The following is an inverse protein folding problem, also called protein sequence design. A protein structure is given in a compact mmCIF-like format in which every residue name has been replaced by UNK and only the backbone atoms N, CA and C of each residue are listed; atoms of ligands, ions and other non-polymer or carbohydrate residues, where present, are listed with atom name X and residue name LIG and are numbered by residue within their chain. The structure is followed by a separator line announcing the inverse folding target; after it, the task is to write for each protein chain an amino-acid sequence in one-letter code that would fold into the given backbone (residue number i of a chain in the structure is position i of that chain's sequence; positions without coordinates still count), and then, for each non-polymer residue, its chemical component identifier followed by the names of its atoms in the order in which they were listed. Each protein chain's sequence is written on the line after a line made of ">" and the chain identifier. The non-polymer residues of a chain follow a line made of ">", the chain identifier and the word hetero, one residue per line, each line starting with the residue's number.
data_IF_966213615903
#
_entry.id   IF_966213615903
#
_cell.length_a   1.000
_cell.length_b   1.000
_cell.length_c   1.000
_cell.angle_alpha   90.00
_cell.angle_beta   90.00
_cell.angle_gamma   90.00
#
_symmetry.space_group_name_H-M   'P 1'
#
loop_
_entity.id
_entity.type
_entity.pdbx_description
1 polymer ?
#
# COMPACT_ATOMS: atom_id res chain seq x y z
N UNK A 1 -12.27 -12.51 10.43
CA UNK A 1 -12.17 -11.40 9.78
C UNK A 1 -10.67 -11.03 9.04
N UNK A 2 -9.56 -12.16 10.19
CA UNK A 2 -7.82 -11.79 9.06
C UNK A 2 -7.96 -12.41 7.91
N UNK A 3 -9.10 -13.04 7.38
CA UNK A 3 -8.91 -13.53 5.84
C UNK A 3 -8.56 -12.33 4.61
N UNK A 4 -8.87 -11.04 5.08
CA UNK A 4 -8.81 -10.16 4.04
C UNK A 4 -7.54 -9.45 4.06
N UNK A 5 -6.79 -9.52 5.14
CA UNK A 5 -5.56 -9.03 4.77
C UNK A 5 -4.27 -9.86 4.11
N UNK A 6 -4.84 -11.33 4.84
CA UNK A 6 -3.96 -12.12 3.87
C UNK A 6 -4.51 -12.37 2.50
N UNK A 7 -5.01 -12.28 1.94
CA UNK A 7 -5.52 -11.80 0.53
C UNK A 7 -4.67 -10.82 -0.08
N UNK A 8 -4.48 -9.46 0.18
CA UNK A 8 -3.49 -8.55 0.00
C UNK A 8 -1.95 -9.09 0.09
N UNK A 9 -1.77 -9.68 1.02
CA UNK A 9 -0.47 -10.32 0.81
C UNK A 9 -0.22 -11.59 0.10
N UNK A 10 -0.83 -12.42 -0.06
CA UNK A 10 -1.09 -13.40 -1.17
C UNK A 10 -0.91 -12.75 -2.92
N UNK A 11 -1.98 -11.35 -2.87
CA UNK A 11 -1.86 -10.80 -4.22
C UNK A 11 -0.42 -9.84 -4.06
N UNK A 12 0.04 -9.22 -3.31
CA UNK A 12 1.19 -8.39 -3.33
C UNK A 12 2.40 -9.21 -3.34
N UNK A 13 2.67 -10.55 -2.79
CA UNK A 13 3.32 -11.79 -2.88
C UNK A 13 3.93 -12.35 -4.33
N UNK A 14 2.21 -12.26 -5.28
CA UNK A 14 2.52 -13.11 -6.30
C UNK A 14 2.80 -11.53 -7.75
N UNK A 15 2.31 -10.57 -6.97
CA UNK A 15 3.22 -9.27 -7.81
C UNK A 15 4.93 -9.77 -7.46
N UNK A 16 5.11 -9.85 -6.79
CA UNK A 16 6.81 -10.00 -6.78
C UNK A 16 7.06 -10.77 -7.53
N UNK A 17 6.57 -11.75 -6.78
CA UNK A 17 6.91 -13.23 -8.27
C UNK A 17 7.05 -12.75 -8.94
N UNK A 18 5.84 -12.42 -9.88
CA UNK A 18 5.45 -12.00 -11.74
C UNK A 18 6.66 -11.05 -12.07
N UNK A 19 6.95 -9.77 -11.44
CA UNK A 19 7.88 -9.14 -11.63
C UNK A 19 9.33 -9.20 -11.47
N UNK A 20 9.37 -10.21 -10.54
CA UNK A 20 11.22 -10.99 -10.65
C UNK A 20 10.97 -11.37 -12.00
N UNK A 21 9.82 -12.31 -12.23
CA UNK A 21 9.79 -13.40 -13.82
C UNK A 21 9.98 -12.70 -14.75
N UNK A 22 9.45 -11.41 -14.88
CA UNK A 22 9.12 -10.51 -15.83
C UNK A 22 10.96 -10.14 -15.89
N UNK A 23 11.59 -9.45 -14.41
CA UNK A 23 12.96 -8.75 -14.59
C UNK A 23 14.14 -9.75 -14.73
N UNK A 24 13.80 -10.99 -15.24
CA UNK A 24 14.62 -12.09 -14.89
C UNK A 24 14.59 -13.45 -15.63
N UNK A 25 14.39 -13.45 -17.47
CA UNK A 25 13.38 -14.55 -17.52
C UNK A 25 14.46 -15.80 -18.07
N UNK A 26 15.38 -15.52 -17.32
CA UNK A 26 16.45 -16.62 -17.48
C UNK A 26 16.54 -17.33 -16.44
N UNK A 27 15.19 -17.03 -15.14
CA UNK A 27 15.34 -17.81 -13.96
C UNK A 27 14.12 -18.70 -14.47
N UNK A 28 13.27 -18.93 -15.97
CA UNK A 28 12.44 -19.82 -16.40
C UNK A 28 12.81 -20.98 -17.06
N UNK A 29 14.48 -20.58 -17.36
CA UNK A 29 15.04 -22.00 -18.38
C UNK A 29 14.85 -21.78 -19.51
N UNK A 30 13.86 -21.30 -19.97
CA UNK A 30 13.38 -20.74 -21.38
C UNK A 30 14.25 -20.54 -22.17
N UNK A 31 14.44 -20.85 -23.15
CA UNK A 31 15.57 -20.72 -24.04
C UNK A 31 15.29 -19.38 -24.88
N UNK A 32 16.27 -18.48 -25.03
CA UNK A 32 15.97 -17.07 -25.79
C UNK A 32 15.51 -17.30 -27.19
N UNK A 33 14.59 -17.10 -27.20
CA UNK A 33 13.54 -16.77 -28.56
C UNK A 33 13.43 -15.21 -28.52
N UNK A 34 13.58 -14.50 -29.87
CA UNK A 34 13.51 -13.03 -29.91
C UNK A 34 12.13 -12.78 -29.65
N UNK A 35 11.11 -13.62 -29.25
CA UNK A 35 9.21 -13.66 -29.15
C UNK A 35 9.41 -13.81 -27.72
N UNK A 36 10.13 -13.59 -26.88
CA UNK A 36 10.03 -13.80 -25.53
C UNK A 36 10.05 -11.65 -24.53
N UNK A 37 10.23 -11.31 -25.47
CA UNK A 37 10.12 -9.78 -24.70
C UNK A 37 9.02 -9.20 -24.39
N UNK A 38 7.95 -9.22 -25.19
CA UNK A 38 6.88 -9.13 -25.22
C UNK A 38 6.13 -9.61 -23.60
N UNK A 39 6.31 -11.10 -23.60
CA UNK A 39 5.98 -11.33 -22.65
C UNK A 39 6.71 -11.41 -21.11
N UNK A 40 7.44 -11.00 -21.30
CA UNK A 40 8.32 -10.16 -20.22
C UNK A 40 8.09 -8.65 -20.13
N UNK A 41 7.90 -7.85 -20.65
CA UNK A 41 7.36 -6.62 -20.54
C UNK A 41 6.03 -7.01 -19.68
N UNK A 42 5.21 -7.84 -20.08
CA UNK A 42 3.91 -7.91 -19.72
C UNK A 42 3.59 -8.86 -18.63
N UNK A 43 4.77 -9.61 -18.06
CA UNK A 43 4.83 -10.07 -16.42
C UNK A 43 5.14 -8.96 -15.22
N UNK A 44 6.45 -8.31 -16.20
CA UNK A 44 6.23 -7.09 -15.50
C UNK A 44 5.61 -5.94 -15.03
N UNK A 45 4.78 -5.53 -15.82
CA UNK A 45 3.36 -4.80 -15.64
C UNK A 45 2.50 -4.98 -14.87
N UNK A 46 2.08 -6.67 -15.05
CA UNK A 46 0.91 -7.25 -14.47
C UNK A 46 1.95 -7.47 -12.99
N UNK A 47 3.04 -7.52 -12.92
CA UNK A 47 3.44 -8.41 -11.88
C UNK A 47 3.38 -6.92 -10.81
N UNK A 48 3.87 -5.62 -11.18
CA UNK A 48 3.77 -4.36 -10.60
C UNK A 48 2.37 -3.75 -10.38
N UNK A 49 1.61 -4.21 -10.87
CA UNK A 49 -0.14 -3.84 -10.79
C UNK A 49 -0.49 -4.34 -10.33
N UNK A 50 -0.62 -6.19 -9.58
CA UNK A 50 -0.79 -6.93 -8.14
C UNK A 50 -0.02 -6.31 -7.16
N UNK A 51 1.22 -5.76 -7.34
CA UNK A 51 2.20 -5.66 -6.12
C UNK A 51 1.36 -4.19 -5.69
N UNK A 52 1.07 -3.60 -5.91
CA UNK A 52 0.48 -2.11 -5.16
C UNK A 52 -0.67 -2.48 -5.25
N UNK A 53 -1.55 -3.03 -5.97
CA UNK A 53 -2.75 -3.25 -5.57
C UNK A 53 -3.11 -4.34 -4.04
N UNK A 54 -1.88 -5.17 -3.88
CA UNK A 54 -1.59 -6.06 -3.16
C UNK A 54 -1.52 -5.39 -1.71
N UNK A 55 -0.48 -4.14 -1.82
CA UNK A 55 -0.05 -3.73 -0.97
C UNK A 55 -1.33 -2.26 -0.19
N UNK A 56 -1.92 -1.81 -1.18
CA UNK A 56 -3.28 -0.85 -0.65
C UNK A 56 -4.03 -1.84 -0.42
N UNK A 57 -4.71 -2.71 -0.35
CA UNK A 57 -5.48 -4.12 -0.18
C UNK A 57 -5.47 -4.47 1.23
N UNK A 58 -3.63 -4.46 1.61
CA UNK A 58 -3.23 -5.08 2.56
C UNK A 58 -3.68 -3.92 3.43
N UNK A 59 -2.89 -2.82 3.34
CA UNK A 59 -2.89 -1.81 4.66
C UNK A 59 -4.32 -1.15 4.83
N UNK A 60 -5.52 -1.04 3.89
CA UNK A 60 -6.89 -0.74 3.89
C UNK A 60 -7.23 -2.14 4.95
N UNK A 61 -7.52 -3.19 4.52
CA UNK A 61 -7.98 -4.17 5.73
C UNK A 61 -7.21 -4.09 7.07
N UNK A 62 -6.09 -4.13 7.05
CA UNK A 62 -5.42 -4.33 8.32
C UNK A 62 -5.59 -2.96 9.22
N UNK A 63 -5.53 -2.13 8.57
CA UNK A 63 -5.35 -0.46 9.68
C UNK A 63 -6.53 0.21 9.65
N UNK A 64 -7.09 -0.04 8.29
CA UNK A 64 -8.10 0.95 8.12
C UNK A 64 -9.52 0.46 7.97
N UNK A 65 -9.73 -0.41 8.45
CA UNK A 65 -11.16 -1.43 8.38
C UNK A 65 -12.49 -0.85 8.62
N UNK A 66 -13.58 -0.46 7.58
CA UNK A 66 -14.47 0.26 8.12
C UNK A 66 -14.11 1.59 8.00
N UNK A 67 -13.49 2.35 8.12
CA UNK A 67 -12.93 3.88 7.90
C UNK A 67 -13.18 4.27 6.39
N UNK A 68 -13.79 5.34 5.65
CA UNK A 68 -13.66 6.11 4.44
C UNK A 68 -12.15 6.59 4.66
N UNK A 69 -11.56 7.02 3.20
CA UNK A 69 -10.66 6.98 3.01
C UNK A 69 -10.04 8.78 3.39
N UNK A 70 -9.41 9.17 3.63
CA UNK A 70 -8.88 10.69 3.68
C UNK A 70 -8.40 11.17 2.57
N UNK A 71 -7.89 12.36 2.34
CA UNK A 71 -7.59 13.57 1.30
C UNK A 71 -6.45 12.57 1.36
N UNK A 72 -5.45 12.49 2.70
CA UNK A 72 -4.09 12.41 1.81
C UNK A 72 -3.84 10.63 1.18
N UNK A 73 -4.87 10.08 1.69
CA UNK A 73 -5.22 8.69 1.28
C UNK A 73 -5.44 8.39 -0.04
N UNK A 74 -6.53 9.62 -0.31
CA UNK A 74 -6.76 9.54 -1.65
C UNK A 74 -5.99 10.21 -2.76
N UNK A 75 -5.03 11.09 -2.18
CA UNK A 75 -3.91 11.65 -2.82
C UNK A 75 -3.07 10.67 -3.30
N UNK A 76 -2.73 9.84 -1.89
CA UNK A 76 -1.32 8.60 -2.12
C UNK A 76 -1.83 7.52 -3.23
N UNK A 77 -3.68 7.17 -3.17
CA UNK A 77 -3.82 5.91 -4.23
C UNK A 77 -3.92 6.65 -5.63
N UNK A 78 -3.85 8.12 -5.60
CA UNK A 78 -3.77 8.56 -7.27
C UNK A 78 -2.23 8.72 -7.72
N UNK A 79 -1.65 8.89 -6.89
CA UNK A 79 -0.24 9.23 -7.27
C UNK A 79 0.51 7.41 -7.28
N UNK A 80 -0.14 6.68 -6.83
CA UNK A 80 0.33 5.15 -6.90
C UNK A 80 -0.23 4.63 -8.20
N UNK A 81 -1.50 5.34 -9.03
CA UNK A 81 -1.68 5.02 -10.17
C UNK A 81 -1.13 5.68 -10.96
N UNK A 82 -0.50 6.76 -10.90
CA UNK A 82 -0.12 7.77 -12.21
C UNK A 82 1.38 6.91 -12.50
N UNK A 83 1.90 6.60 -11.43
CA UNK A 83 3.17 5.47 -11.28
C UNK A 83 2.92 4.29 -11.72
N UNK A 84 1.73 3.45 -11.85
CA UNK A 84 1.53 2.78 -12.90
C UNK A 84 1.02 2.71 -14.21
N UNK A 85 0.60 4.35 -14.61
CA UNK A 85 0.31 4.96 -16.26
C UNK A 85 1.56 4.79 -16.22
N UNK A 86 3.21 5.53 -16.00
CA UNK A 86 4.06 5.60 -16.58
C UNK A 86 4.71 4.35 -16.59
N UNK A 87 4.19 3.52 -15.22
CA UNK A 87 5.24 1.87 -15.70
C UNK A 87 5.01 1.24 -17.00
N UNK A 88 3.43 1.79 -17.39
CA UNK A 88 2.68 0.88 -18.65
C UNK A 88 3.28 1.60 -19.99
N UNK A 89 3.25 2.74 -20.21
CA UNK A 89 3.93 4.05 -20.60
C UNK A 89 5.53 3.52 -21.38
N UNK A 90 6.12 3.47 -20.13
CA UNK A 90 7.39 3.16 -20.28
C UNK A 90 7.65 1.84 -20.60
N UNK A 91 7.16 0.43 -20.51
CA UNK A 91 7.14 -0.74 -20.39
C UNK A 91 6.44 -0.94 -21.92
N UNK A 92 5.21 -0.60 -22.12
CA UNK A 92 5.11 -0.82 -23.47
C UNK A 92 5.77 0.04 -24.65
N UNK A 93 6.72 1.17 -24.12
CA UNK A 93 7.49 2.13 -25.20
C UNK A 93 7.84 1.50 -27.00
N UNK A 94 8.65 0.25 -26.61
CA UNK A 94 8.66 -0.32 -27.99
C UNK A 94 7.95 -1.63 -28.74
N UNK A 95 6.98 -1.36 -27.94
CA UNK A 95 5.92 -1.64 -28.84
C UNK A 95 5.25 -0.60 -29.40
N UNK A 96 4.82 0.47 -28.82
CA UNK A 96 4.59 1.50 -29.21
C UNK A 96 5.52 2.46 -30.30
N UNK A 97 5.99 2.10 -30.08
CA UNK A 97 7.14 2.59 -31.07
C UNK A 97 7.91 3.93 -31.31
N UNK A 98 7.95 4.55 -29.97
CA UNK A 98 8.63 5.16 -29.13
C UNK A 98 9.93 4.74 -28.67
N UNK A 99 9.80 3.55 -28.52
CA UNK A 99 10.77 2.90 -27.49
C UNK A 99 12.37 2.92 -28.16
N UNK A 100 13.39 2.89 -27.01
CA UNK A 100 14.91 2.67 -27.96
C UNK A 100 15.32 1.74 -28.55
N UNK A 101 14.74 0.97 -29.15
CA UNK A 101 15.04 0.02 -30.24
C UNK A 101 14.07 -0.11 -31.24
N UNK A 102 14.38 0.46 -32.95
CA UNK A 102 13.68 0.06 -33.96
C UNK A 102 14.64 -1.32 -33.97
N UNK A 103 13.27 -1.74 -34.09
CA UNK A 103 13.01 -3.30 -34.80
C UNK A 103 13.69 -3.53 -35.96
N UNK A 104 15.38 -4.18 -36.24
CA UNK A 104 15.86 -5.06 -36.97
C UNK A 104 16.24 -6.45 -37.05
N UNK A 105 15.64 -7.00 -38.17
CA UNK A 105 15.99 -8.67 -38.03
C UNK A 105 16.71 -9.44 -37.38
N UNK A 106 18.34 -8.53 -36.81
CA UNK A 106 19.02 -9.39 -35.87
C UNK A 106 19.67 -9.10 -34.79
N UNK A 107 18.72 -8.04 -34.15
CA UNK A 107 19.27 -8.11 -33.05
C UNK A 107 18.19 -8.03 -31.70
N UNK A 108 18.56 -8.90 -30.42
CA UNK A 108 17.72 -9.24 -29.64
C UNK A 108 16.61 -7.98 -29.27
N UNK A 109 15.53 -8.74 -28.62
CA UNK A 109 14.71 -7.33 -27.95
C UNK A 109 14.74 -7.62 -26.59
N UNK A 110 15.72 -6.36 -26.22
CA UNK A 110 16.70 -5.99 -25.27
C UNK A 110 15.85 -5.12 -24.53
N UNK A 111 15.37 -5.72 -23.60
CA UNK A 111 14.88 -4.42 -22.13
C UNK A 111 15.81 -3.31 -22.16
N UNK A 112 15.47 -2.49 -22.73
CA UNK A 112 16.30 -0.89 -23.19
C UNK A 112 17.25 -0.31 -21.93
N UNK A 113 17.87 0.51 -21.33
CA UNK A 113 18.57 1.16 -20.44
C UNK A 113 17.62 2.14 -19.74
N UNK A 114 16.95 2.80 -21.17
CA UNK A 114 15.82 3.82 -21.30
C UNK A 114 14.49 2.87 -20.66
N UNK A 115 14.14 2.29 -21.14
CA UNK A 115 12.94 1.38 -20.77
C UNK A 115 13.08 0.90 -18.88
N UNK A 116 14.07 0.39 -19.05
CA UNK A 116 14.56 0.19 -17.10
C UNK A 116 14.88 0.73 -16.75
N UNK A 117 14.94 2.49 -16.77
CA UNK A 117 15.00 3.81 -16.06
C UNK A 117 13.59 4.40 -15.73
N UNK A 118 12.72 4.06 -16.62
CA UNK A 118 11.23 4.55 -16.74
C UNK A 118 10.10 3.71 -16.06
N UNK A 119 10.69 2.12 -15.75
CA UNK A 119 10.23 1.02 -15.17
C UNK A 119 10.37 0.89 -13.98
N UNK A 120 11.82 1.44 -13.27
CA UNK A 120 12.80 2.02 -12.09
C UNK A 120 11.58 3.33 -11.16
N UNK A 121 11.65 4.11 -12.23
CA UNK A 121 11.42 5.32 -11.48
C UNK A 121 9.87 5.34 -11.13
N UNK A 122 8.73 4.86 -12.30
CA UNK A 122 7.79 4.62 -12.09
C UNK A 122 7.10 3.13 -10.92
N UNK A 123 8.46 2.81 -10.85
CA UNK A 123 7.84 1.92 -9.38
C UNK A 123 7.97 2.94 -8.43
N UNK A 124 8.86 3.01 -8.39
CA UNK A 124 9.07 4.28 -6.97
C UNK A 124 8.53 5.45 -6.77
N UNK A 125 7.24 6.10 -7.93
CA UNK A 125 6.65 6.88 -7.59
C UNK A 125 5.99 6.08 -6.88
N UNK A 126 5.31 4.73 -7.81
CA UNK A 126 4.06 4.23 -7.21
C UNK A 126 3.86 3.54 -5.77
N UNK A 127 5.11 3.78 -5.44
CA UNK A 127 5.78 2.97 -4.07
C UNK A 127 5.74 4.23 -3.24
N UNK A 128 6.13 5.56 -3.48
CA UNK A 128 5.62 6.75 -2.77
C UNK A 128 4.27 7.07 -2.43
N UNK A 129 3.51 6.71 -3.69
CA UNK A 129 1.97 6.97 -3.38
C UNK A 129 1.21 6.06 -2.27
N UNK A 130 1.97 4.32 -2.32
CA UNK A 130 1.66 3.60 -1.68
C UNK A 130 1.85 3.96 0.09
N UNK A 131 3.32 4.38 0.26
CA UNK A 131 3.86 4.62 1.64
C UNK A 131 2.78 5.85 1.88
N UNK A 132 2.34 6.98 1.26
CA UNK A 132 1.32 7.92 1.57
C UNK A 132 0.52 7.89 1.77
N UNK A 133 -0.26 6.71 1.02
CA UNK A 133 -1.42 5.78 1.30
C UNK A 133 -1.47 5.44 2.97
N UNK A 134 -0.44 4.67 3.30
CA UNK A 134 0.08 3.90 4.34
C UNK A 134 0.04 5.01 5.63
N UNK A 135 0.84 6.00 5.78
CA UNK A 135 0.84 6.91 6.86
C UNK A 135 0.22 7.77 6.73
N UNK A 136 -0.79 8.03 5.90
CA UNK A 136 -1.73 9.74 5.95
C UNK A 136 -3.17 9.05 6.50
N UNK A 137 -3.55 7.88 6.81
CA UNK A 137 -4.32 7.42 7.52
C UNK A 137 -4.57 7.36 9.11
N UNK A 138 -5.79 7.78 9.60
CA UNK A 138 -5.67 8.02 10.93
C UNK A 138 -6.22 6.87 11.64
N UNK A 139 -5.25 5.76 12.45
CA UNK A 139 -5.84 4.67 13.13
C UNK A 139 -6.81 5.06 13.67
N UNK A 140 -8.16 3.91 14.29
CA UNK A 140 -9.27 3.85 14.77
C UNK A 140 -9.07 3.98 16.02
N UNK A 141 -8.98 5.26 16.80
CA UNK A 141 -9.36 6.07 17.94
C UNK A 141 -10.52 6.09 18.32
N UNK A 142 -11.70 6.12 17.64
CA UNK A 142 -12.99 6.39 17.64
C UNK A 142 -13.46 5.58 18.91
N UNK A 143 -13.43 3.88 18.40
CA UNK A 143 -14.00 2.62 19.04
C UNK A 143 -13.28 2.74 20.76
N UNK A 144 -12.17 2.99 20.64
CA UNK A 144 -10.94 2.95 21.90
C UNK A 144 -11.44 4.41 22.79
N UNK A 145 -11.70 5.70 22.42
CA UNK A 145 -12.51 6.11 23.28
C UNK A 145 -13.76 5.91 23.90
N UNK A 146 -14.82 5.77 22.92
CA UNK A 146 -15.99 5.06 23.38
C UNK A 146 -16.09 4.08 24.07
N UNK A 147 -15.19 3.33 24.28
CA UNK A 147 -15.08 1.93 25.22
C UNK A 147 -14.32 2.75 26.59
N UNK A 148 -13.15 3.66 26.68
CA UNK A 148 -13.35 4.27 28.02
C UNK A 148 -14.07 5.22 28.23
N UNK A 149 -14.68 5.71 27.45
CA UNK A 149 -15.75 6.83 28.30
C UNK A 149 -17.06 6.07 29.01
N UNK A 150 -17.06 4.53 28.39
CA UNK A 150 -18.04 3.55 29.00
C UNK A 150 -17.52 3.18 30.17
N UNK A 151 -16.26 2.63 30.18
CA UNK A 151 -15.64 2.08 31.52
C UNK A 151 -15.56 3.45 32.71
N UNK A 152 -14.83 4.51 32.13
CA UNK A 152 -15.22 5.66 32.96
C UNK A 152 -16.59 6.29 33.65
N UNK A 153 -17.98 5.96 32.69
CA UNK A 153 -18.86 5.84 33.51
C UNK A 153 -19.16 4.96 34.62
N UNK A 154 -18.83 3.51 34.61
CA UNK A 154 -19.04 2.15 34.90
C UNK A 154 -18.52 2.17 36.26
N UNK A 155 -17.25 3.42 36.65
CA UNK A 155 -16.78 3.79 37.80
C UNK A 155 -17.46 3.96 38.76
N UNK A 156 -18.01 3.47 39.41
CA UNK A 156 -18.41 4.09 40.77
C UNK A 156 -18.37 5.37 41.31
N UNK A 157 -19.22 6.36 42.03
CA UNK A 157 -18.13 7.88 42.84
C UNK A 157 -17.56 7.55 43.92
N UNK A 158 -16.12 7.46 44.10
CA UNK A 158 -15.44 7.37 45.13
C UNK A 158 -16.42 8.08 46.34
N UNK A 159 -16.51 6.94 47.37
CA UNK A 159 -17.88 7.07 48.65
C UNK A 159 -17.42 8.77 48.98
N UNK A 160 -18.32 9.55 48.84
CA UNK A 160 -17.88 10.70 49.72
C UNK A 160 -17.77 10.92 51.09
N UNK A 161 -16.73 10.86 51.93
CA UNK A 161 -15.90 10.74 52.92
C UNK A 161 -16.97 11.50 53.61
N UNK A 162 -17.53 11.17 55.30
CA UNK A 162 -18.71 11.64 55.62
C UNK A 162 -18.20 13.36 56.09
N UNK A 163 -18.81 14.29 55.59
CA UNK A 163 -18.69 15.65 56.37
C UNK A 163 -18.82 15.45 57.90
N UNK A 164 -17.71 15.43 58.77
CA UNK A 164 -17.93 15.77 60.22
C UNK A 164 -18.46 16.47 60.53
N UNK A 165 -19.97 16.48 60.89
CA UNK A 165 -20.55 17.36 61.68
C UNK A 165 -20.46 17.13 63.16
N UNK A 166 -20.06 18.57 63.19
CA UNK A 166 -20.63 19.09 65.01
C UNK A 166 -19.78 18.74 65.96
N UNK A 167 -18.98 19.90 66.40
CA UNK A 167 -18.55 19.84 67.60
C UNK A 167 -18.58 21.50 68.27
N UNK A 168 -19.52 22.10 68.08
CA UNK A 168 -19.39 23.43 68.84
C UNK A 168 -19.30 22.96 70.14
N UNK A 169 -17.78 24.00 70.89
CA UNK A 169 -17.76 24.35 72.35
C UNK A 169 -18.46 24.99 72.66
N UNK A 170 -19.59 24.75 73.57
CA UNK A 170 -20.55 25.69 74.91
C UNK A 170 -19.12 26.84 75.17
N UNK A 171 -20.07 27.97 75.27
CA UNK A 171 -19.75 28.86 76.27
C UNK A 171 -20.08 28.79 77.76
N UNK A 172 -19.08 28.40 78.60
CA UNK A 172 -19.27 28.71 79.65
C UNK A 172 -17.95 29.47 80.23
N UNK A 173 -18.56 30.94 80.19
CA UNK A 173 -17.69 31.93 81.77
C UNK A 173 -17.08 31.26 83.21
#
# INVERSE_FOLDING_TARGET
>A
MQRFGQVGIAIGTLGVIMTMMGLFPGITGVADTPRIGIVQVALLLIGQALLMFGAIVYVKFTFYLGQRSNLAQQVGLRLALTGLLFASLAGLSDILGFGSHIRTETTDIFFGQLQAFGTLASLSLSSVGVLIYAIGGEPNTDMTRTQEMKMLKLTPPTPEKPEDKESTPVKAT
#
